data_IF_269448118257
#
_entry.id   IF_269448118257
#
_cell.length_a   1.000
_cell.length_b   1.000
_cell.length_c   1.000
_cell.angle_alpha   90.00
_cell.angle_beta   90.00
_cell.angle_gamma   90.00
#
_symmetry.space_group_name_H-M   'P 1'
#
loop_
_entity.id
_entity.type
_entity.pdbx_description
1 polymer ?
#
# COMPACT_ATOMS: atom_id res chain seq x y z
N UNK A 1 -26.87 21.37 -33.79
CA UNK A 1 -25.88 21.29 -34.30
C UNK A 1 -24.74 22.08 -33.35
N UNK A 2 -25.29 23.55 -33.43
CA UNK A 2 -24.86 24.48 -32.09
C UNK A 2 -24.90 24.05 -30.75
N UNK A 3 -25.66 23.16 -30.16
CA UNK A 3 -25.58 22.72 -28.77
C UNK A 3 -24.90 21.68 -28.43
N UNK A 4 -24.75 20.87 -29.41
CA UNK A 4 -23.10 19.76 -29.30
C UNK A 4 -21.69 20.14 -29.04
N UNK A 5 -21.62 21.57 -29.86
CA UNK A 5 -20.41 22.39 -29.69
C UNK A 5 -20.07 23.08 -28.54
N UNK A 6 -21.45 23.28 -27.77
CA UNK A 6 -21.09 24.12 -26.17
C UNK A 6 -20.92 22.90 -25.40
N UNK A 7 -21.40 21.42 -25.23
CA UNK A 7 -20.78 20.39 -24.95
C UNK A 7 -19.89 20.42 -24.49
N UNK A 8 -18.45 20.23 -25.42
CA UNK A 8 -17.67 20.18 -25.39
C UNK A 8 -17.00 21.44 -25.12
N UNK A 9 -17.06 22.55 -24.84
CA UNK A 9 -16.45 23.17 -24.32
C UNK A 9 -16.47 23.77 -23.02
N UNK A 10 -17.56 22.94 -22.19
CA UNK A 10 -17.59 22.49 -20.80
C UNK A 10 -16.31 22.01 -20.31
N UNK A 11 -16.62 20.36 -21.14
CA UNK A 11 -15.67 19.25 -20.95
C UNK A 11 -14.67 19.75 -21.10
N UNK A 12 -13.75 20.55 -21.69
CA UNK A 12 -12.27 21.00 -21.94
C UNK A 12 -11.82 22.14 -20.88
N UNK A 13 -12.70 22.66 -20.19
CA UNK A 13 -12.61 23.68 -19.00
C UNK A 13 -12.23 23.15 -17.60
N UNK A 14 -12.18 21.83 -17.14
CA UNK A 14 -11.95 21.50 -16.57
C UNK A 14 -11.23 20.10 -16.00
N UNK A 15 -9.43 20.11 -17.47
CA UNK A 15 -8.85 19.75 -17.54
C UNK A 15 -7.73 20.40 -16.80
N UNK A 16 -7.95 20.65 -15.54
CA UNK A 16 -6.21 20.85 -14.66
C UNK A 16 -5.36 20.22 -15.28
N UNK A 17 -4.29 21.18 -15.37
CA UNK A 17 -3.10 20.50 -15.47
C UNK A 17 -2.90 19.62 -14.54
N UNK A 18 -2.01 18.52 -14.92
CA UNK A 18 -1.50 17.15 -13.81
C UNK A 18 -0.05 18.35 -12.96
N UNK A 19 0.46 19.19 -14.17
CA UNK A 19 1.32 20.34 -13.31
C UNK A 19 1.34 20.96 -12.10
N UNK A 20 -0.43 21.47 -12.12
CA UNK A 20 -0.89 22.45 -10.99
C UNK A 20 -1.27 21.46 -9.93
N UNK A 21 -1.25 20.22 -9.78
CA UNK A 21 -1.62 19.97 -9.07
C UNK A 21 -0.90 19.99 -7.54
N UNK A 22 -1.74 20.60 -6.72
CA UNK A 22 -0.70 20.64 -5.31
C UNK A 22 -0.63 19.28 -4.96
N UNK A 23 0.61 19.42 -4.11
CA UNK A 23 1.07 18.41 -3.03
C UNK A 23 0.01 18.13 -2.15
N UNK A 24 -0.57 17.15 -1.56
CA UNK A 24 -1.51 16.84 -1.08
C UNK A 24 -0.78 16.37 0.37
N UNK A 25 -0.21 17.04 1.37
CA UNK A 25 0.02 16.61 2.32
C UNK A 25 -0.50 16.42 3.87
N UNK A 26 -0.63 15.33 4.56
CA UNK A 26 -1.72 14.91 5.38
C UNK A 26 -1.32 15.65 7.10
N UNK A 27 -1.92 16.02 7.75
CA UNK A 27 -1.68 16.59 9.03
C UNK A 27 -2.14 15.97 10.12
N UNK A 28 -2.87 14.79 10.10
CA UNK A 28 -3.03 13.78 11.10
C UNK A 28 -1.92 13.43 12.00
N UNK A 29 -2.07 13.63 13.44
CA UNK A 29 -1.02 13.27 14.15
C UNK A 29 -0.93 11.83 14.93
N UNK A 30 -1.83 11.36 14.93
CA UNK A 30 -2.29 10.11 15.14
C UNK A 30 -2.25 8.32 14.33
N UNK A 31 -2.02 7.63 14.66
CA UNK A 31 -2.53 6.24 13.87
C UNK A 31 -3.63 6.41 13.43
N UNK A 32 -4.86 7.09 13.90
CA UNK A 32 -6.25 6.64 13.35
C UNK A 32 -6.32 8.64 13.39
N UNK A 33 -6.98 9.07 12.78
CA UNK A 33 -8.05 10.41 12.66
C UNK A 33 -8.92 10.66 13.88
N UNK A 34 -9.32 11.91 14.27
CA UNK A 34 -9.90 11.85 15.37
C UNK A 34 -11.65 11.77 15.22
N UNK A 35 -12.33 12.05 13.72
CA UNK A 35 -13.42 11.75 13.19
C UNK A 35 -13.26 10.18 13.56
N UNK A 36 -12.57 9.80 12.89
CA UNK A 36 -12.89 8.27 12.32
C UNK A 36 -12.60 7.62 14.06
N UNK A 37 -11.70 7.98 14.99
CA UNK A 37 -12.03 7.59 16.15
C UNK A 37 -12.78 7.37 17.27
N UNK A 38 -13.46 8.62 17.17
CA UNK A 38 -14.41 8.79 17.98
C UNK A 38 -15.81 8.57 17.43
N UNK A 39 -15.94 8.42 16.03
CA UNK A 39 -17.18 8.17 15.43
C UNK A 39 -17.35 6.19 15.65
N UNK A 40 -16.10 5.48 15.32
CA UNK A 40 -16.12 3.81 15.57
C UNK A 40 -16.48 3.62 17.40
N UNK A 41 -15.88 4.62 18.77
CA UNK A 41 -16.25 4.47 19.51
C UNK A 41 -17.66 5.02 20.10
N UNK A 42 -17.92 5.54 19.55
CA UNK A 42 -19.86 5.97 19.42
C UNK A 42 -20.60 4.78 19.05
N UNK A 43 -20.37 4.13 17.68
CA UNK A 43 -20.80 3.17 17.04
C UNK A 43 -20.49 1.56 17.92
N UNK A 44 -19.49 1.44 19.12
CA UNK A 44 -18.93 0.79 19.42
C UNK A 44 -18.50 -0.48 18.48
N UNK A 45 -17.72 0.12 17.24
CA UNK A 45 -16.82 -0.28 16.13
C UNK A 45 -15.59 -0.53 16.35
N UNK A 46 -15.26 -0.67 17.69
CA UNK A 46 -13.86 -0.67 17.93
C UNK A 46 -13.33 -2.28 18.18
N UNK A 47 -12.52 -3.04 17.16
CA UNK A 47 -11.19 -3.89 17.05
C UNK A 47 -10.89 -4.05 18.46
N UNK A 48 -10.99 -5.82 18.80
CA UNK A 48 -10.01 -5.98 19.98
C UNK A 48 -8.99 -5.28 20.26
N UNK A 49 -8.04 -4.98 18.65
CA UNK A 49 -6.59 -5.03 19.50
C UNK A 49 -6.20 -3.13 19.48
N UNK A 50 -7.53 -2.40 19.19
CA UNK A 50 -7.68 -0.84 19.67
C UNK A 50 -8.36 -0.83 21.25
N UNK A 51 -8.75 -1.83 21.87
CA UNK A 51 -9.01 -1.43 23.07
C UNK A 51 -7.84 -1.88 24.48
N UNK A 52 -7.84 -1.07 25.22
CA UNK A 52 -7.46 -0.78 26.29
C UNK A 52 -7.38 -2.21 27.40
N UNK A 53 -6.73 -2.91 27.87
CA UNK A 53 -6.88 -4.37 28.98
C UNK A 53 -8.02 -3.99 29.15
N UNK A 54 -8.65 -3.12 29.85
CA UNK A 54 -9.93 -2.81 30.47
C UNK A 54 -11.10 -2.78 29.43
N UNK A 55 -10.93 -2.92 28.48
CA UNK A 55 -11.79 -3.32 27.45
C UNK A 55 -11.94 -1.58 26.84
N UNK A 56 -11.59 -0.71 27.38
CA UNK A 56 -11.87 0.76 27.47
C UNK A 56 -11.37 1.54 25.97
N UNK A 57 -11.86 2.50 25.67
CA UNK A 57 -11.67 3.23 23.81
C UNK A 57 -10.01 4.14 24.56
N UNK A 58 -8.99 3.77 23.69
CA UNK A 58 -7.75 4.54 24.08
C UNK A 58 -7.34 5.13 22.88
N UNK A 59 -7.35 6.30 22.69
CA UNK A 59 -6.81 6.64 20.86
C UNK A 59 -5.67 6.49 20.57
N UNK A 60 -4.84 6.04 21.81
CA UNK A 60 -3.40 5.42 21.51
C UNK A 60 -3.38 4.57 20.03
N UNK A 61 -4.22 3.23 20.84
CA UNK A 61 -4.24 1.81 20.04
C UNK A 61 -5.26 1.91 18.84
N UNK A 62 -6.06 3.39 18.42
CA UNK A 62 -6.80 3.38 17.21
C UNK A 62 -5.80 3.36 15.92
N UNK A 63 -6.02 2.65 14.82
CA UNK A 63 -5.39 2.90 13.38
C UNK A 63 -6.09 2.81 12.88
N UNK A 64 -6.55 3.79 11.30
CA UNK A 64 -7.11 4.32 10.50
C UNK A 64 -7.91 2.90 10.09
N UNK A 65 -9.12 2.43 9.73
CA UNK A 65 -9.57 1.55 8.92
C UNK A 65 -9.51 2.01 7.86
N UNK A 66 -9.75 0.80 6.24
CA UNK A 66 -9.48 1.08 5.46
C UNK A 66 -11.28 0.80 4.70
N UNK A 67 -11.34 2.46 4.32
CA UNK A 67 -12.54 2.88 3.84
C UNK A 67 -12.99 2.91 2.16
N UNK A 68 -13.74 2.18 1.79
CA UNK A 68 -13.98 2.30 0.00
C UNK A 68 -14.60 3.90 -0.22
N UNK A 69 -13.72 4.10 -0.91
CA UNK A 69 -14.12 6.02 -1.23
C UNK A 69 -15.76 5.76 -1.43
N UNK A 70 -16.91 6.62 -1.01
CA UNK A 70 -17.80 6.57 -1.23
C UNK A 70 -17.92 7.36 -2.57
N UNK A 71 -19.20 7.07 -3.67
CA UNK A 71 -19.19 7.27 -4.69
C UNK A 71 -19.57 8.91 -4.83
N UNK A 72 -18.59 9.98 -4.63
CA UNK A 72 -18.47 11.37 -4.40
C UNK A 72 -17.14 12.05 -4.09
N UNK A 73 -16.88 12.57 -5.12
CA UNK A 73 -15.16 13.30 -5.03
C UNK A 73 -15.02 14.10 -4.23
N UNK A 74 -15.17 13.95 -3.17
CA UNK A 74 -14.97 15.02 -1.97
C UNK A 74 -13.49 14.08 -1.42
N UNK A 75 -12.12 14.98 -1.36
CA UNK A 75 -11.01 14.52 -0.88
C UNK A 75 -11.04 14.58 0.74
N UNK A 76 -10.69 14.13 1.15
CA UNK A 76 -10.91 13.90 2.65
C UNK A 76 -9.96 15.21 3.39
N UNK A 77 -10.52 15.66 4.36
CA UNK A 77 -9.25 16.83 5.44
C UNK A 77 -8.30 16.57 5.51
N UNK A 78 -7.34 17.18 5.37
CA UNK A 78 -5.90 17.39 4.99
C UNK A 78 -5.91 16.02 6.88
N UNK A 79 -6.30 16.69 7.66
CA UNK A 79 -6.39 16.13 9.53
C UNK A 79 -6.97 14.73 9.20
N UNK A 80 -7.52 14.21 8.40
CA UNK A 80 -8.15 12.68 7.84
C UNK A 80 -7.09 12.20 7.12
N UNK A 81 -5.92 12.55 6.88
CA UNK A 81 -4.89 11.88 6.16
C UNK A 81 -3.44 12.17 6.87
N UNK A 82 -3.20 11.02 7.09
CA UNK A 82 -1.67 10.97 8.10
C UNK A 82 -0.02 10.80 7.31
N UNK A 83 0.48 12.06 7.63
CA UNK A 83 1.93 11.81 6.54
C UNK A 83 2.46 10.73 6.98
N UNK A 84 3.41 10.84 5.72
CA UNK A 84 4.64 9.97 5.61
C UNK A 84 5.26 9.01 6.56
N UNK A 85 5.67 10.05 7.56
CA UNK A 85 6.48 9.35 8.98
C UNK A 85 5.72 9.07 9.83
N UNK A 86 4.24 9.31 10.14
CA UNK A 86 3.37 8.98 10.94
C UNK A 86 3.05 7.56 10.51
N UNK A 87 2.76 7.38 9.22
CA UNK A 87 2.25 6.09 8.50
C UNK A 87 3.46 5.01 8.62
N UNK A 88 4.88 5.33 8.64
CA UNK A 88 6.06 4.56 9.41
C UNK A 88 5.74 4.30 10.55
N UNK A 89 5.81 5.20 11.44
CA UNK A 89 5.27 4.62 12.86
C UNK A 89 4.20 3.72 12.90
N UNK A 90 2.96 4.06 12.36
CA UNK A 90 2.15 2.87 12.26
C UNK A 90 2.27 1.20 12.03
N UNK A 91 2.76 1.50 10.60
CA UNK A 91 3.20 0.45 10.23
C UNK A 91 4.16 -0.46 10.91
N UNK A 92 4.98 0.42 11.86
CA UNK A 92 5.91 -0.58 12.92
C UNK A 92 5.01 -0.92 13.90
N UNK A 93 3.97 0.02 14.66
CA UNK A 93 3.37 -0.42 15.29
C UNK A 93 1.99 -1.86 14.87
N UNK A 94 2.10 -1.75 13.82
CA UNK A 94 1.14 -2.97 13.56
C UNK A 94 2.22 -4.10 13.58
N UNK A 95 3.08 -3.87 12.81
CA UNK A 95 4.12 -5.42 12.39
C UNK A 95 4.88 -5.58 13.14
N UNK A 96 5.63 -4.81 14.61
CA UNK A 96 6.63 -5.19 15.47
C UNK A 96 5.97 -5.16 17.15
N UNK A 97 4.33 -4.95 16.93
CA UNK A 97 3.96 -4.34 18.18
C UNK A 97 2.67 -5.61 18.17
N UNK A 98 1.35 -4.92 17.03
CA UNK A 98 0.35 -5.89 17.27
C UNK A 98 0.42 -7.54 16.51
N UNK A 99 1.33 -7.80 15.40
CA UNK A 99 1.64 -8.82 15.20
C UNK A 99 2.60 -9.87 15.82
N UNK A 100 3.36 -9.07 16.23
CA UNK A 100 4.15 -10.04 17.26
C UNK A 100 3.52 -10.31 18.52
N UNK A 101 3.09 -9.81 18.97
CA UNK A 101 1.92 -9.97 20.15
C UNK A 101 1.24 -10.89 20.42
N UNK A 102 0.33 -11.05 19.10
CA UNK A 102 -1.56 -11.74 18.78
C UNK A 102 -1.04 -12.85 18.26
N UNK A 103 -0.01 -13.06 17.31
CA UNK A 103 0.27 -13.61 16.09
C UNK A 103 -0.56 -13.92 14.81
N UNK A 104 0.09 -14.11 13.65
CA UNK A 104 -0.72 -13.64 12.51
C UNK A 104 -1.84 -14.41 12.68
N UNK A 105 -2.24 -15.60 12.84
CA UNK A 105 -3.76 -15.89 12.87
C UNK A 105 -4.21 -14.99 13.54
N UNK A 106 -4.61 -14.33 14.74
CA UNK A 106 -5.52 -13.24 15.39
C UNK A 106 -5.46 -12.11 14.77
N UNK A 107 -4.51 -11.45 14.18
CA UNK A 107 -4.37 -9.98 13.61
C UNK A 107 -4.49 -10.19 11.81
N UNK A 108 -4.63 -11.26 11.45
CA UNK A 108 -3.91 -11.04 9.78
C UNK A 108 -5.68 -10.32 9.12
N UNK A 109 -6.65 -10.17 9.98
CA UNK A 109 -7.40 -9.59 9.33
C UNK A 109 -7.88 -7.75 9.60
N UNK A 110 -7.25 -7.79 10.97
CA UNK A 110 -6.93 -6.51 11.09
C UNK A 110 -5.97 -5.74 10.56
N UNK A 111 -5.03 -6.18 10.16
CA UNK A 111 -3.21 -6.01 9.71
C UNK A 111 -3.92 -5.66 8.38
N UNK A 112 -4.12 -6.85 7.93
CA UNK A 112 -4.63 -6.52 6.22
C UNK A 112 -5.67 -5.43 6.12
N UNK A 113 -6.45 -5.24 6.74
CA UNK A 113 -7.46 -4.03 6.64
C UNK A 113 -6.45 -2.80 6.75
N UNK A 114 -6.01 -2.38 7.87
CA UNK A 114 -5.45 -1.39 8.39
C UNK A 114 -3.94 -0.79 7.45
N UNK A 115 -3.19 -2.11 6.72
CA UNK A 115 -2.47 -1.33 5.91
C UNK A 115 -3.00 -1.40 4.69
N UNK A 116 -3.92 -1.72 4.06
CA UNK A 116 -4.86 -1.02 3.36
C UNK A 116 -4.89 0.27 3.09
N UNK A 117 -5.27 0.88 4.37
CA UNK A 117 -5.64 2.53 5.07
C UNK A 117 -4.06 3.37 5.03
N UNK A 118 -3.06 2.42 5.73
CA UNK A 118 -1.23 2.98 5.08
C UNK A 118 -1.13 3.38 3.64
N UNK A 119 -1.40 2.07 3.10
CA UNK A 119 -1.21 2.48 1.44
C UNK A 119 -2.44 3.26 0.77
N UNK A 120 -3.57 3.50 1.09
CA UNK A 120 -4.18 4.43 0.90
C UNK A 120 -4.31 5.89 1.12
N UNK A 121 -3.54 6.16 1.67
CA UNK A 121 -2.62 7.37 2.37
C UNK A 121 -1.81 8.07 1.41
N UNK A 122 -0.55 7.20 1.56
CA UNK A 122 0.37 7.00 0.52
C UNK A 122 0.17 7.54 -1.15
N UNK A 123 -1.04 6.59 -1.34
CA UNK A 123 -1.46 6.88 -2.86
C UNK A 123 -2.43 8.73 -3.23
N UNK A 124 -3.33 8.79 -1.96
CA UNK A 124 -3.58 9.60 -2.04
C UNK A 124 -2.34 11.07 -1.78
N UNK A 125 -1.28 11.29 -1.22
CA UNK A 125 -0.47 11.83 -1.23
C UNK A 125 0.67 12.07 -2.21
N UNK A 126 0.74 11.26 -3.17
CA UNK A 126 1.90 11.03 -4.39
C UNK A 126 3.11 11.00 -3.35
N UNK A 127 3.07 10.56 -2.40
CA UNK A 127 4.11 10.38 -1.39
C UNK A 127 5.69 9.26 -2.07
N UNK A 128 6.31 9.69 -2.23
CA UNK A 128 8.01 8.77 -2.81
C UNK A 128 8.71 8.63 -2.08
N UNK A 129 9.02 9.65 -0.95
CA UNK A 129 9.46 9.57 0.36
C UNK A 129 10.39 7.77 0.76
N UNK A 130 11.80 7.98 1.33
CA UNK A 130 11.94 7.21 1.95
C UNK A 130 11.09 6.20 2.92
N UNK A 131 10.51 6.69 3.69
CA UNK A 131 9.33 6.20 4.50
C UNK A 131 8.16 5.86 4.09
N UNK A 132 7.73 6.14 2.58
CA UNK A 132 6.98 5.80 1.77
C UNK A 132 7.16 3.90 1.59
N UNK A 133 8.42 4.25 0.64
CA UNK A 133 9.28 3.01 0.20
C UNK A 133 9.41 1.74 1.55
N UNK A 134 9.93 2.58 2.40
CA UNK A 134 9.66 1.55 3.70
C UNK A 134 8.24 0.97 4.09
N UNK A 135 7.35 2.10 4.18
CA UNK A 135 6.08 1.31 4.48
C UNK A 135 5.60 0.32 3.64
N UNK A 136 5.52 0.04 2.40
CA UNK A 136 5.53 -0.74 1.13
C UNK A 136 5.93 -1.42 1.65
N UNK A 137 7.59 -1.49 1.33
CA UNK A 137 8.07 -2.90 1.58
C UNK A 137 7.95 -3.65 2.67
N UNK A 138 7.76 -3.51 3.70
CA UNK A 138 7.01 -3.94 5.31
C UNK A 138 5.87 -4.48 5.04
N UNK A 139 5.01 -3.75 3.86
CA UNK A 139 3.66 -4.73 3.47
C UNK A 139 3.76 -5.26 2.97
N UNK A 140 4.55 -5.63 2.27
CA UNK A 140 4.76 -6.10 0.77
C UNK A 140 5.04 -7.77 1.87
N UNK A 141 6.29 -7.65 2.60
CA UNK A 141 6.86 -8.72 3.09
C UNK A 141 5.55 -9.63 4.15
N UNK A 142 4.97 -8.78 4.80
CA UNK A 142 3.82 -9.28 5.30
C UNK A 142 3.13 -10.11 4.79
N UNK A 143 2.45 -9.39 3.49
CA UNK A 143 1.39 -10.40 2.47
C UNK A 143 2.01 -11.81 2.18
N UNK A 144 3.49 -11.83 2.22
CA UNK A 144 4.46 -12.59 1.83
C UNK A 144 4.13 -13.58 3.06
N UNK A 145 4.38 -13.54 4.05
CA UNK A 145 4.02 -13.87 5.05
C UNK A 145 2.88 -14.62 5.07
N UNK A 146 1.81 -14.24 5.39
CA UNK A 146 0.01 -13.91 5.44
C UNK A 146 -0.08 -15.68 4.80
N UNK A 147 0.14 -14.75 3.25
CA UNK A 147 -0.27 -16.26 2.47
C UNK A 147 0.27 -17.70 2.70
N UNK A 148 1.51 -17.57 3.02
CA UNK A 148 1.87 -19.21 3.39
C UNK A 148 1.33 -19.06 4.65
N UNK A 149 1.33 -18.12 5.85
CA UNK A 149 1.01 -19.22 7.14
C UNK A 149 -0.59 -19.58 7.27
N UNK A 150 -1.06 -18.43 6.55
CA UNK A 150 -2.76 -18.25 6.92
C UNK A 150 -3.89 -18.27 6.20
N UNK A 151 -3.33 -17.64 4.99
CA UNK A 151 -4.19 -17.60 3.48
C UNK A 151 -4.79 -19.22 3.30
N UNK A 152 -2.89 -20.11 2.76
CA UNK A 152 -3.18 -21.28 1.81
C UNK A 152 -3.66 -21.65 2.39
N UNK A 153 -4.44 -22.52 1.19
CA UNK A 153 -5.63 -23.87 1.33
C UNK A 153 -7.13 -22.82 1.57
N UNK A 154 -7.32 -21.83 1.55
CA UNK A 154 -8.33 -20.67 1.19
C UNK A 154 -9.23 -19.48 0.32
N UNK A 155 -9.53 -20.34 -0.82
CA UNK A 155 -9.49 -20.09 -2.09
C UNK A 155 -10.32 -18.40 -2.25
N UNK A 156 -10.69 -18.25 -1.50
CA UNK A 156 -11.28 -17.01 -1.83
C UNK A 156 -10.40 -15.80 -0.67
N UNK A 157 -9.97 -16.36 0.26
CA UNK A 157 -8.76 -15.93 1.21
C UNK A 157 -7.39 -15.46 0.24
N UNK A 158 -7.34 -16.37 -0.44
CA UNK A 158 -5.37 -16.24 -1.13
C UNK A 158 -5.93 -15.68 -2.33
N UNK A 159 -7.15 -15.49 -3.09
CA UNK A 159 -7.33 -14.55 -3.77
C UNK A 159 -7.45 -12.93 -3.38
N UNK A 160 -7.80 -12.50 -2.31
CA UNK A 160 -7.88 -11.42 -1.72
C UNK A 160 -6.24 -11.02 -1.63
N UNK A 161 -5.45 -11.39 -1.14
CA UNK A 161 -4.27 -11.82 -0.28
C UNK A 161 -3.05 -11.68 -1.56
N UNK A 162 -3.45 -12.51 -2.45
CA UNK A 162 -2.70 -11.91 -3.57
C UNK A 162 -3.21 -10.47 -4.41
N UNK A 163 -4.03 -10.38 -4.54
CA UNK A 163 -4.68 -9.27 -4.97
C UNK A 163 -3.90 -7.66 -4.35
N UNK A 164 -3.87 -7.59 -3.20
CA UNK A 164 -3.63 -6.90 -2.23
C UNK A 164 -1.81 -6.65 -2.06
N UNK A 165 -1.13 -7.93 -2.49
CA UNK A 165 0.06 -8.05 -2.87
C UNK A 165 0.25 -7.62 -3.91
N UNK A 166 -0.31 -7.64 -5.02
CA UNK A 166 0.25 -7.12 -6.50
C UNK A 166 -0.13 -5.81 -6.48
N UNK A 167 -1.18 -5.51 -5.75
CA UNK A 167 -1.31 -3.87 -5.65
C UNK A 167 -0.04 -3.28 -5.15
N UNK A 168 0.30 -4.13 -4.14
CA UNK A 168 1.49 -3.58 -3.05
C UNK A 168 2.37 -3.29 -4.00
N UNK A 169 3.01 -4.22 -4.93
CA UNK A 169 4.17 -4.27 -5.18
C UNK A 169 4.20 -3.57 -6.71
N UNK A 170 2.94 -3.66 -7.02
CA UNK A 170 2.84 -2.45 -8.39
C UNK A 170 3.12 -0.58 -8.01
N UNK A 171 2.55 -0.56 -6.53
CA UNK A 171 2.85 1.05 -5.83
C UNK A 171 3.98 0.89 -5.77
N UNK A 172 4.71 0.01 -4.88
CA UNK A 172 6.31 0.33 -4.95
C UNK A 172 7.08 0.33 -6.48
N UNK A 173 6.62 -0.55 -7.43
CA UNK A 173 7.42 -0.26 -8.79
C UNK A 173 7.41 1.04 -8.83
N UNK A 174 6.10 1.67 -9.03
CA UNK A 174 5.89 3.61 -9.61
C UNK A 174 6.76 4.46 -8.64
N UNK A 175 6.69 3.74 -7.10
CA UNK A 175 7.32 4.90 -6.16
C UNK A 175 9.10 4.91 -5.53
N UNK A 176 9.14 3.08 -6.80
CA UNK A 176 10.66 3.59 -7.04
C UNK A 176 11.53 3.82 -7.99
N UNK A 177 10.29 3.99 -9.10
CA UNK A 177 10.56 4.60 -10.37
C UNK A 177 10.86 6.15 -9.98
N UNK A 178 9.88 7.01 -9.21
CA UNK A 178 9.62 8.34 -9.02
C UNK A 178 10.87 8.94 -7.69
N UNK A 179 11.05 8.08 -7.15
CA UNK A 179 12.47 8.37 -5.99
C UNK A 179 13.62 8.33 -6.85
N UNK A 180 13.63 7.40 -7.93
CA UNK A 180 15.04 7.22 -8.11
C UNK A 180 16.11 8.85 -8.11
N UNK A 181 15.87 9.92 -8.47
CA UNK A 181 16.96 10.96 -8.44
C UNK A 181 17.13 11.20 -7.16
N UNK A 182 16.53 10.74 -6.37
CA UNK A 182 16.74 11.48 -4.64
C UNK A 182 17.19 10.53 -3.67
N UNK A 183 16.31 8.92 -4.13
CA UNK A 183 16.85 8.08 -3.12
C UNK A 183 16.58 6.68 -3.99
N UNK A 184 17.70 5.58 -3.79
CA UNK A 184 17.76 4.46 -4.67
C UNK A 184 17.96 3.21 -2.73
N UNK A 185 17.18 2.68 -2.81
CA UNK A 185 16.10 1.79 -1.79
C UNK A 185 17.45 0.96 -2.16
N UNK A 186 18.25 0.13 -0.75
CA UNK A 186 19.16 -0.91 -0.80
C UNK A 186 18.37 -1.99 -1.20
N UNK A 187 16.86 -2.24 -0.85
CA UNK A 187 15.70 -3.62 -0.91
C UNK A 187 15.50 -3.86 -2.04
N UNK A 188 15.81 -2.70 -3.16
CA UNK A 188 14.82 -2.61 -4.39
C UNK A 188 15.06 -3.71 -4.67
N UNK A 189 16.16 -4.71 -5.17
CA UNK A 189 16.35 -6.27 -5.93
C UNK A 189 15.48 -7.01 -5.21
N UNK A 190 15.44 -6.58 -4.02
CA UNK A 190 14.39 -7.77 -3.72
C UNK A 190 13.14 -7.62 -3.83
N UNK A 191 12.29 -6.89 -4.05
CA UNK A 191 10.98 -6.16 -4.33
C UNK A 191 10.98 -6.10 -5.78
N UNK A 192 11.90 -6.21 -6.81
CA UNK A 192 11.39 -6.38 -8.46
C UNK A 192 11.80 -7.69 -8.65
N UNK A 193 12.12 -8.77 -7.32
CA UNK A 193 12.67 -9.89 -7.47
C UNK A 193 10.81 -10.79 -6.84
N UNK A 194 10.59 -10.18 -6.15
CA UNK A 194 9.17 -10.43 -5.88
C UNK A 194 8.30 -10.26 -7.12
N UNK A 195 8.35 -9.00 -7.60
CA UNK A 195 7.30 -8.71 -8.83
C UNK A 195 7.27 -9.61 -9.92
N UNK A 196 8.47 -10.13 -9.78
CA UNK A 196 8.84 -10.97 -11.04
C UNK A 196 8.18 -12.25 -11.36
N UNK A 197 8.36 -12.40 -9.68
CA UNK A 197 7.85 -13.96 -9.20
C UNK A 197 6.39 -14.01 -9.11
N UNK A 198 5.94 -12.97 -8.91
CA UNK A 198 4.20 -12.66 -8.83
C UNK A 198 3.60 -12.59 -10.27
N UNK A 199 4.43 -11.93 -10.81
CA UNK A 199 4.03 -12.31 -12.60
C UNK A 199 4.70 -12.81 -13.27
N UNK A 200 5.23 -14.01 -12.87
CA UNK A 200 5.93 -15.43 -13.91
C UNK A 200 5.20 -15.62 -14.99
N UNK A 201 4.19 -15.35 -15.21
CA UNK A 201 3.78 -15.69 -16.61
C UNK A 201 3.46 -14.20 -17.48
N UNK A 202 3.75 -13.04 -17.29
CA UNK A 202 2.94 -11.88 -17.39
C UNK A 202 4.13 -12.11 -18.95
N UNK A 203 4.07 -11.61 -19.85
CA UNK A 203 5.56 -10.93 -20.77
C UNK A 203 5.29 -10.18 -20.93
N UNK A 204 4.81 -8.79 -19.66
CA UNK A 204 5.02 -7.54 -19.60
C UNK A 204 5.85 -7.43 -19.11
N UNK A 205 6.31 -8.06 -17.07
CA UNK A 205 6.71 -7.91 -16.69
C UNK A 205 8.61 -7.95 -16.74
N UNK A 206 8.75 -8.57 -17.19
CA UNK A 206 10.42 -8.32 -17.72
C UNK A 206 10.82 -7.16 -17.89
N UNK A 207 9.82 -6.06 -19.08
CA UNK A 207 9.80 -4.69 -19.57
C UNK A 207 10.02 -3.91 -18.74
N UNK A 208 9.81 -3.94 -17.12
CA UNK A 208 9.65 -2.85 -16.16
C UNK A 208 11.03 -3.11 -15.45
N UNK A 209 12.28 -4.04 -15.90
CA UNK A 209 13.57 -4.10 -15.36
C UNK A 209 14.44 -2.99 -16.17
N UNK A 210 14.01 -2.76 -17.81
CA UNK A 210 14.90 -2.25 -18.57
C UNK A 210 15.84 -1.03 -18.15
N UNK A 211 14.95 0.05 -17.05
CA UNK A 211 14.84 1.17 -16.79
C UNK A 211 15.87 1.07 -15.65
N UNK A 212 16.17 0.07 -15.06
CA UNK A 212 17.00 -0.72 -13.71
C UNK A 212 18.73 -0.10 -13.63
N UNK A 213 18.90 0.56 -12.73
CA UNK A 213 20.52 0.73 -12.71
C UNK A 213 21.17 -0.55 -13.08
N UNK A 214 22.53 -0.90 -13.14
CA UNK A 214 23.36 -2.11 -13.47
C UNK A 214 23.26 -2.96 -12.29
N UNK A 215 23.58 -2.12 -11.09
CA UNK A 215 23.72 -2.85 -9.92
C UNK A 215 22.46 -3.57 -9.07
N UNK A 216 21.46 -2.93 -9.42
CA UNK A 216 20.07 -3.39 -9.32
C UNK A 216 19.72 -4.45 -10.19
N UNK A 217 20.25 -4.63 -11.26
CA UNK A 217 19.49 -4.92 -12.10
C UNK A 217 20.56 -6.89 -12.00
N UNK A 218 21.68 -6.32 -12.16
CA UNK A 218 22.98 -8.05 -11.53
C UNK A 218 22.34 -8.47 -9.44
N UNK A 219 22.33 -7.97 -9.15
CA UNK A 219 21.69 -8.17 -7.90
C UNK A 219 21.12 -9.90 -7.89
N UNK A 220 22.12 -10.97 -7.26
CA UNK A 220 22.07 -11.90 -7.21
C UNK A 220 20.07 -12.45 -7.16
N UNK A 221 19.79 -12.04 -5.87
CA UNK A 221 18.35 -12.14 -5.85
C UNK A 221 17.31 -11.90 -6.67
N UNK A 222 17.57 -11.05 -8.11
CA UNK A 222 16.66 -10.56 -9.09
C UNK A 222 17.04 -11.24 -9.81
N UNK A 223 18.23 -11.76 -10.24
CA UNK A 223 18.83 -13.33 -11.66
C UNK A 223 18.86 -14.23 -11.29
N UNK A 224 18.16 -14.38 -9.40
CA UNK A 224 17.57 -15.98 -8.82
C UNK A 224 16.38 -16.09 -9.88
N UNK A 225 15.05 -14.74 -9.28
CA UNK A 225 13.69 -14.76 -9.33
C UNK A 225 13.95 -15.07 -11.18
N UNK A 226 14.91 -14.23 -12.37
CA UNK A 226 14.56 -14.54 -13.80
C UNK A 226 14.98 -15.91 -14.01
N UNK A 227 16.08 -16.38 -13.07
CA UNK A 227 16.14 -18.02 -13.82
C UNK A 227 15.18 -18.32 -13.49
N UNK A 228 14.34 -18.73 -12.43
CA UNK A 228 13.27 -19.39 -12.22
C UNK A 228 12.25 -19.14 -12.80
N UNK A 229 11.81 -18.23 -13.35
CA UNK A 229 10.85 -17.64 -14.48
C UNK A 229 11.04 -18.09 -15.65
N UNK A 230 12.56 -17.83 -16.48
CA UNK A 230 13.23 -18.66 -17.47
C UNK A 230 12.94 -20.40 -17.73
N UNK A 231 13.11 -20.90 -16.50
CA UNK A 231 12.67 -22.39 -16.74
C UNK A 231 11.34 -22.72 -16.47
N UNK A 232 10.57 -22.35 -15.92
CA UNK A 232 8.94 -22.45 -15.91
C UNK A 232 8.73 -21.90 -17.30
N UNK A 233 9.24 -20.95 -17.39
CA UNK A 233 8.48 -20.54 -19.24
C UNK A 233 9.08 -21.79 -20.29
N UNK A 234 10.35 -22.68 -19.88
CA UNK A 234 10.39 -23.68 -20.92
C UNK A 234 9.66 -25.10 -20.20
N UNK A 235 9.11 -25.60 -19.43
CA UNK A 235 8.44 -26.62 -19.29
C UNK A 235 7.05 -26.62 -19.43
N UNK A 236 6.19 -25.43 -20.33
CA UNK A 236 5.38 -24.91 -20.29
C UNK A 236 4.56 -24.95 -21.68
#
# INVERSE_FOLDING_TARGET
>A
KQERDADKSRDNANRVNLEDAVDIVGTCDMMCPEFESLQRYFERDLDPFEKSPNGAYDRKLMVQAFARAAAGNDLPPLEDIRPPPLLRVTVDYLLDHILVRYGIEATHNFIWNRTRAVRSDLTRQRDHSADSIYCLERIIRYHILAFHEVCRGQREIETLEIEQLKKALQSLTEVYHDARAEYISPNEAEFRSYYILMHIRSRHAPFTLRSLPPAIYSAPVLQWALRIRFTLSRNS
#
